data_IF_547160212289
#
_entry.id   IF_547160212289
#
_cell.length_a   1.000
_cell.length_b   1.000
_cell.length_c   1.000
_cell.angle_alpha   90.00
_cell.angle_beta   90.00
_cell.angle_gamma   90.00
#
_symmetry.space_group_name_H-M   'P 1'
#
loop_
_entity.id
_entity.type
_entity.pdbx_description
1 polymer ?
#
# COMPACT_ATOMS: atom_id res chain seq x y z
N UNK A 1 11.03 15.91 21.34
CA UNK A 1 11.74 15.52 19.67
C UNK A 1 12.90 15.28 19.61
N UNK A 2 13.72 14.70 19.26
CA UNK A 2 14.86 14.86 18.90
C UNK A 2 15.36 15.34 17.48
N UNK A 3 16.78 15.90 17.49
CA UNK A 3 16.79 16.57 15.98
C UNK A 3 17.38 15.31 14.99
N UNK A 4 16.86 15.89 14.15
CA UNK A 4 17.17 14.66 12.92
C UNK A 4 18.78 14.94 12.59
N UNK A 5 19.37 15.85 12.78
CA UNK A 5 20.92 16.06 12.04
C UNK A 5 21.72 16.12 13.74
N UNK A 6 21.33 17.03 14.72
CA UNK A 6 22.61 16.62 15.73
C UNK A 6 22.11 16.23 16.77
N UNK A 7 20.98 14.91 16.83
CA UNK A 7 20.09 14.29 18.11
C UNK A 7 20.29 15.00 18.80
N UNK A 8 20.10 15.66 19.69
CA UNK A 8 19.93 16.64 20.64
C UNK A 8 18.67 16.82 20.88
N UNK A 9 18.09 16.67 22.42
CA UNK A 9 16.75 16.51 22.97
C UNK A 9 16.12 17.96 22.64
N UNK A 10 15.29 18.55 22.03
CA UNK A 10 14.57 19.56 22.30
C UNK A 10 12.84 19.51 22.23
N UNK A 11 11.99 20.36 22.64
CA UNK A 11 10.80 20.55 22.69
C UNK A 11 10.16 19.81 22.24
N UNK A 12 8.71 19.24 21.87
CA UNK A 12 8.26 18.56 20.56
C UNK A 12 7.43 19.70 19.80
N UNK A 13 7.03 21.20 20.55
CA UNK A 13 6.92 22.50 19.78
C UNK A 13 8.07 23.15 19.05
N UNK A 14 9.33 22.70 19.33
CA UNK A 14 10.21 23.89 18.76
C UNK A 14 10.26 24.29 17.71
N UNK A 15 10.29 25.09 16.84
CA UNK A 15 10.26 25.30 16.16
C UNK A 15 11.84 25.21 14.98
N UNK A 16 12.92 25.39 15.62
CA UNK A 16 14.11 24.95 15.55
C UNK A 16 15.00 24.49 16.76
N UNK A 17 16.25 23.78 16.51
CA UNK A 17 16.95 22.90 17.19
C UNK A 17 17.91 24.22 18.01
N UNK A 18 17.91 23.67 18.86
CA UNK A 18 18.53 24.20 20.56
C UNK A 18 20.09 24.37 19.97
N UNK A 19 20.22 23.13 18.97
CA UNK A 19 22.29 23.33 19.40
C UNK A 19 22.80 23.33 18.12
N UNK A 20 21.89 22.99 17.40
CA UNK A 20 22.65 23.49 15.70
C UNK A 20 21.80 24.29 14.26
N UNK A 21 20.92 24.93 15.16
CA UNK A 21 19.84 26.43 14.49
C UNK A 21 18.67 25.42 13.24
N UNK A 22 18.82 23.91 13.07
CA UNK A 22 18.44 23.15 12.57
C UNK A 22 16.31 23.78 12.26
N UNK A 23 16.07 24.31 11.15
CA UNK A 23 14.47 23.89 10.99
C UNK A 23 14.04 22.69 11.46
N UNK A 24 13.26 22.35 12.75
CA UNK A 24 12.62 21.50 13.05
C UNK A 24 11.17 21.06 12.37
N UNK A 25 10.19 22.28 11.33
CA UNK A 25 9.05 22.48 10.94
C UNK A 25 9.43 22.17 9.32
N UNK A 26 10.07 21.47 9.25
CA UNK A 26 10.25 21.02 7.66
C UNK A 26 10.32 19.16 8.03
N UNK A 27 9.31 18.79 7.31
CA UNK A 27 9.17 17.67 7.14
C UNK A 27 10.23 16.63 6.44
N UNK A 28 10.73 15.40 6.99
CA UNK A 28 11.28 14.88 6.92
C UNK A 28 11.84 14.87 5.14
N UNK A 29 12.86 15.26 4.45
CA UNK A 29 12.59 15.41 2.46
C UNK A 29 12.26 14.36 1.78
N UNK A 30 11.79 12.62 2.90
CA UNK A 30 11.22 11.89 2.27
C UNK A 30 9.68 11.29 2.60
N UNK A 31 9.28 12.69 3.32
CA UNK A 31 7.60 12.66 3.82
C UNK A 31 7.00 12.47 2.44
N UNK A 32 6.42 11.38 1.52
CA UNK A 32 5.63 11.92 0.56
C UNK A 32 4.32 12.52 0.51
N UNK A 33 4.27 13.47 -0.41
CA UNK A 33 2.88 14.42 -0.54
C UNK A 33 1.90 13.47 -1.01
N UNK A 34 0.77 13.81 -0.90
CA UNK A 34 -0.84 13.07 -1.46
C UNK A 34 -0.87 13.10 -2.83
N UNK A 35 0.15 13.90 -3.65
CA UNK A 35 0.27 13.23 -4.70
C UNK A 35 0.93 12.16 -5.33
N UNK A 36 2.16 12.22 -4.42
CA UNK A 36 2.95 10.90 -4.61
C UNK A 36 2.25 9.49 -4.17
N UNK A 37 0.98 9.89 -2.85
CA UNK A 37 0.12 8.20 -2.33
C UNK A 37 -0.65 8.18 -2.92
N UNK A 38 -1.38 9.13 -4.15
CA UNK A 38 -2.49 8.79 -4.79
C UNK A 38 -1.93 7.72 -6.34
N UNK A 39 -0.35 8.35 -7.23
CA UNK A 39 -0.17 7.84 -8.22
C UNK A 39 0.53 6.76 -7.71
N UNK A 40 1.05 6.22 -6.31
CA UNK A 40 1.91 5.11 -6.12
C UNK A 40 0.34 4.38 -5.66
N UNK A 41 -0.79 4.19 -5.00
CA UNK A 41 -1.72 3.70 -4.94
C UNK A 41 -2.43 3.33 -6.08
N UNK A 42 -2.56 4.39 -6.78
CA UNK A 42 -3.35 4.03 -8.62
C UNK A 42 -2.32 3.15 -8.94
N UNK A 43 -0.90 3.10 -8.96
CA UNK A 43 -0.42 2.21 -9.70
C UNK A 43 -0.05 0.87 -9.61
N UNK A 44 -0.42 0.38 -8.05
CA UNK A 44 -0.64 -0.42 -7.15
C UNK A 44 -1.96 -1.30 -7.63
N UNK A 45 -2.85 -0.78 -7.59
CA UNK A 45 -4.62 -1.09 -7.99
C UNK A 45 -4.32 -1.30 -9.41
N UNK A 46 -3.93 -0.73 -10.16
CA UNK A 46 -3.68 -1.32 -12.12
C UNK A 46 -2.62 -2.84 -11.84
N UNK A 47 -1.39 -2.66 -10.96
CA UNK A 47 -0.70 -3.76 -11.41
C UNK A 47 -1.39 -5.22 -10.64
N UNK A 48 -2.23 -5.24 -9.03
CA UNK A 48 -2.61 -6.12 -9.07
C UNK A 48 -4.17 -6.39 -9.53
N UNK A 49 -4.49 -5.61 -10.53
CA UNK A 49 -6.18 -5.75 -10.77
C UNK A 49 -5.61 -6.67 -12.17
N UNK A 50 -4.80 -5.95 -12.94
CA UNK A 50 -4.03 -6.81 -14.05
C UNK A 50 -3.16 -8.21 -13.62
N UNK A 51 -2.68 -8.03 -12.91
CA UNK A 51 -2.18 -9.44 -12.09
C UNK A 51 -3.64 -10.26 -11.90
N UNK A 52 -4.15 -10.31 -11.15
CA UNK A 52 -5.14 -11.06 -10.83
C UNK A 52 -6.14 -11.40 -12.43
N UNK A 53 -6.16 -10.58 -13.40
CA UNK A 53 -6.93 -10.74 -14.90
C UNK A 53 -5.66 -11.67 -15.44
N UNK A 54 -4.74 -11.61 -15.43
CA UNK A 54 -3.85 -12.45 -16.14
C UNK A 54 -3.65 -14.18 -15.27
N UNK A 55 -3.44 -13.82 -13.86
CA UNK A 55 -3.56 -15.47 -13.16
C UNK A 55 -4.64 -16.29 -13.26
N UNK A 56 -5.63 -15.35 -13.31
CA UNK A 56 -7.17 -16.09 -13.90
C UNK A 56 -7.41 -16.33 -15.28
N UNK A 57 -6.91 -15.94 -16.03
CA UNK A 57 -6.70 -16.59 -17.37
C UNK A 57 -6.04 -17.42 -17.77
N UNK A 58 -4.83 -17.80 -17.34
CA UNK A 58 -3.87 -18.88 -17.17
C UNK A 58 -4.71 -19.97 -16.88
N UNK A 59 -5.15 -19.84 -15.09
CA UNK A 59 -5.60 -20.57 -14.60
C UNK A 59 -6.94 -21.52 -15.26
N UNK A 60 -7.97 -21.06 -16.21
CA UNK A 60 -8.55 -21.48 -17.25
C UNK A 60 -7.71 -22.34 -18.31
N UNK A 61 -6.90 -21.76 -19.06
CA UNK A 61 -5.75 -22.72 -19.79
C UNK A 61 -5.34 -23.91 -19.37
N UNK A 62 -5.48 -24.40 -17.65
CA UNK A 62 -4.54 -25.34 -17.26
C UNK A 62 -5.37 -26.40 -17.79
N UNK A 63 -4.46 -27.99 -17.64
CA UNK A 63 -5.70 -29.38 -17.95
C UNK A 63 -6.38 -29.74 -17.06
N UNK A 64 -7.51 -30.60 -16.70
CA UNK A 64 -7.90 -30.93 -15.33
C UNK A 64 -6.59 -31.63 -14.84
N UNK A 65 -6.28 -31.75 -13.89
CA UNK A 65 -7.70 -31.41 -12.33
C UNK A 65 -7.22 -29.74 -11.95
N UNK A 66 -6.33 -29.25 -12.57
CA UNK A 66 -5.67 -27.78 -12.36
C UNK A 66 -6.31 -26.87 -12.70
N UNK A 67 -6.95 -26.59 -13.93
CA UNK A 67 -8.39 -26.01 -14.08
C UNK A 67 -9.08 -25.08 -12.42
N UNK A 68 -9.49 -23.55 -12.83
CA UNK A 68 -10.45 -23.32 -11.91
C UNK A 68 -11.59 -24.62 -11.84
N UNK A 69 -12.13 -24.90 -10.63
CA UNK A 69 -13.08 -25.79 -9.90
C UNK A 69 -14.59 -24.96 -10.17
N UNK A 70 -15.32 -24.84 -11.07
CA UNK A 70 -16.59 -24.27 -10.52
C UNK A 70 -17.25 -25.16 -9.52
N UNK A 71 -17.35 -24.59 -8.41
CA UNK A 71 -18.10 -24.97 -7.36
C UNK A 71 -19.16 -25.43 -7.47
N UNK A 72 -20.22 -26.68 -7.70
CA UNK A 72 -21.23 -26.43 -7.65
C UNK A 72 -22.40 -25.90 -7.01
N UNK A 73 -23.66 -25.70 -7.02
CA UNK A 73 -24.75 -24.75 -6.21
C UNK A 73 -25.02 -25.40 -5.28
N UNK A 74 -24.92 -27.02 -5.57
CA UNK A 74 -25.73 -27.36 -4.17
C UNK A 74 -24.42 -27.46 -2.99
N UNK A 75 -23.64 -27.54 -3.25
CA UNK A 75 -22.33 -27.42 -2.47
C UNK A 75 -22.35 -26.26 -1.81
N UNK A 76 -22.74 -24.91 -2.47
CA UNK A 76 -22.71 -23.78 -1.71
C UNK A 76 -24.11 -22.93 -2.01
N UNK A 77 -25.19 -23.82 -1.08
CA UNK A 77 -26.46 -22.67 -1.05
C UNK A 77 -26.05 -21.62 -0.25
N UNK A 78 -25.37 -21.39 0.58
CA UNK A 78 -24.87 -20.20 1.20
C UNK A 78 -24.52 -18.74 0.24
N UNK A 79 -24.18 -19.13 -0.54
CA UNK A 79 -23.59 -18.08 -1.39
C UNK A 79 -24.11 -17.32 -2.53
N UNK A 80 -25.67 -17.88 -2.90
CA UNK A 80 -26.62 -17.33 -3.17
C UNK A 80 -27.32 -16.13 -2.74
N UNK A 81 -27.19 -15.10 -3.00
CA UNK A 81 -27.73 -13.92 -2.73
C UNK A 81 -29.09 -14.61 -3.39
N UNK A 82 -30.27 -14.70 -2.50
CA UNK A 82 -31.81 -14.27 -3.62
C UNK A 82 -32.03 -13.38 -3.72
#
# INVERSE_FOLDING_TARGET
>A
MKCPNCTAENKDTAKGCKKCGRDLTIPPAWFPDFKWHARTLGILYVVITVFYFGVSFALRKLPKPYQFRRVPAELTPWLKKG
#
